data_IF_532501166047
#
_entry.id   IF_532501166047
#
_cell.length_a   1.000
_cell.length_b   1.000
_cell.length_c   1.000
_cell.angle_alpha   90.00
_cell.angle_beta   90.00
_cell.angle_gamma   90.00
#
_symmetry.space_group_name_H-M   'P 1'
#
loop_
_entity.id
_entity.type
_entity.pdbx_description
1 polymer ?
#
# COMPACT_ATOMS: atom_id res chain seq x y z
N UNK A 1 4.53 -11.32 19.40
CA UNK A 1 3.69 -10.42 18.38
C UNK A 1 4.50 -10.44 17.13
N UNK A 2 3.83 -10.25 16.48
CA UNK A 2 4.24 -10.90 14.84
C UNK A 2 4.95 -9.64 14.57
N UNK A 3 6.08 -9.73 13.76
CA UNK A 3 7.05 -8.85 12.79
C UNK A 3 5.98 -8.07 11.89
N UNK A 4 6.78 -6.92 11.56
CA UNK A 4 6.59 -6.10 10.13
C UNK A 4 6.18 -6.48 9.00
N UNK A 5 6.98 -7.68 8.48
CA UNK A 5 6.37 -8.20 6.98
C UNK A 5 5.09 -9.24 7.37
N UNK A 6 4.61 -9.72 8.29
CA UNK A 6 3.61 -10.38 8.11
C UNK A 6 2.21 -9.50 8.77
N UNK A 7 2.59 -8.13 9.59
CA UNK A 7 1.74 -7.72 9.44
C UNK A 7 1.19 -6.52 7.92
N UNK A 8 1.81 -6.39 7.37
CA UNK A 8 1.86 -5.67 5.95
C UNK A 8 1.52 -6.97 4.88
N UNK A 9 1.80 -8.25 5.15
CA UNK A 9 1.01 -9.15 4.59
C UNK A 9 -0.30 -9.25 5.03
N UNK A 10 -0.75 -9.68 5.79
CA UNK A 10 -2.14 -9.94 6.89
C UNK A 10 -3.22 -8.55 6.16
N UNK A 11 -2.16 -7.09 6.54
CA UNK A 11 -2.98 -6.02 6.03
C UNK A 11 -3.45 -5.98 4.35
N UNK A 12 -2.22 -6.42 3.69
CA UNK A 12 -2.93 -6.58 2.41
C UNK A 12 -3.95 -7.19 1.81
N UNK A 13 -3.44 -8.54 2.64
CA UNK A 13 -4.86 -9.46 2.25
C UNK A 13 -6.35 -8.67 2.43
N UNK A 14 -6.28 -8.42 3.56
CA UNK A 14 -7.48 -7.82 4.22
C UNK A 14 -7.70 -6.43 3.47
N UNK A 15 -6.70 -5.99 2.84
CA UNK A 15 -7.58 -4.69 1.87
C UNK A 15 -7.89 -5.39 0.68
N UNK A 16 -7.00 -6.19 0.19
CA UNK A 16 -7.67 -7.25 -1.11
C UNK A 16 -9.15 -7.66 -0.83
N UNK A 17 -9.16 -8.05 0.36
CA UNK A 17 -11.10 -8.30 0.97
C UNK A 17 -11.79 -7.60 0.84
N UNK A 18 -11.39 -6.20 1.61
CA UNK A 18 -12.44 -4.97 1.35
C UNK A 18 -12.78 -4.37 0.15
N UNK A 19 -11.38 -4.10 -0.87
CA UNK A 19 -11.76 -4.10 -2.53
C UNK A 19 -12.95 -4.55 -3.05
N UNK A 20 -12.51 -6.06 -2.79
CA UNK A 20 -13.52 -7.02 -3.39
C UNK A 20 -14.82 -6.96 -2.83
N UNK A 21 -15.04 -6.59 -1.49
CA UNK A 21 -16.51 -6.20 -0.85
C UNK A 21 -17.07 -5.36 -1.50
N UNK A 22 -16.29 -3.94 -1.43
CA UNK A 22 -17.03 -2.53 -1.95
C UNK A 22 -17.00 -2.84 -3.76
N UNK A 23 -16.91 -3.97 -4.50
CA UNK A 23 -17.16 -3.75 -5.66
C UNK A 23 -18.34 -4.90 -5.91
N UNK A 24 -18.80 -5.29 -5.10
CA UNK A 24 -19.83 -6.13 -5.29
C UNK A 24 -21.49 -4.73 -5.20
N UNK A 25 -22.61 -5.01 -5.90
CA UNK A 25 -23.33 -4.16 -6.21
C UNK A 25 -24.61 -4.21 -5.23
N UNK A 26 -24.23 -4.83 -4.02
CA UNK A 26 -24.99 -5.34 -2.83
C UNK A 26 -23.93 -5.45 -1.62
N UNK A 27 -24.46 -4.66 -0.80
CA UNK A 27 -23.95 -4.68 0.77
C UNK A 27 -23.86 -5.76 1.50
N UNK A 28 -22.95 -6.67 1.94
CA UNK A 28 -22.92 -7.09 3.18
C UNK A 28 -22.78 -6.83 4.25
N UNK A 29 -23.38 -6.42 4.51
CA UNK A 29 -23.27 -5.71 6.77
C UNK A 29 -22.03 -6.54 7.38
N UNK A 30 -22.39 -7.61 7.02
CA UNK A 30 -22.05 -8.83 8.43
C UNK A 30 -19.90 -9.16 8.10
N UNK A 31 -20.05 -9.67 6.24
CA UNK A 31 -18.51 -9.36 6.19
C UNK A 31 -17.99 -8.24 5.89
N UNK A 32 -18.28 -7.12 5.69
CA UNK A 32 -17.74 -6.00 6.09
C UNK A 32 -17.30 -5.70 7.53
N UNK A 33 -18.28 -5.43 8.25
CA UNK A 33 -17.99 -5.70 10.08
C UNK A 33 -16.81 -5.95 10.07
N UNK A 34 -16.77 -7.55 9.77
CA UNK A 34 -15.62 -8.60 10.15
C UNK A 34 -14.33 -7.90 9.39
N UNK A 35 -14.26 -7.47 8.32
CA UNK A 35 -13.46 -7.18 7.35
C UNK A 35 -12.30 -5.58 8.12
N UNK A 36 -13.85 -4.97 8.18
CA UNK A 36 -13.05 -3.25 9.02
C UNK A 36 -12.55 -3.75 9.94
N UNK A 37 -12.90 -4.84 10.90
CA UNK A 37 -12.51 -4.95 12.47
C UNK A 37 -11.18 -5.39 12.32
N UNK A 38 -11.56 -6.51 11.88
CA UNK A 38 -9.48 -6.82 11.22
C UNK A 38 -8.80 -6.15 10.98
N UNK A 39 -8.92 -5.13 9.41
CA UNK A 39 -8.02 -3.96 9.08
C UNK A 39 -7.58 -3.21 10.61
N UNK A 40 -8.68 -2.96 11.44
CA UNK A 40 -8.70 -1.82 12.26
C UNK A 40 -7.52 -2.73 13.26
N UNK A 41 -7.24 -4.04 13.68
CA UNK A 41 -6.26 -4.45 14.70
C UNK A 41 -5.10 -4.30 14.09
N UNK A 42 -5.01 -5.51 12.70
CA UNK A 42 -3.92 -5.40 12.15
C UNK A 42 -3.03 -3.95 11.34
N UNK A 43 -4.01 -3.14 11.41
CA UNK A 43 -3.28 -1.78 11.01
C UNK A 43 -2.62 -1.11 12.27
N UNK A 44 -3.39 -1.36 13.59
CA UNK A 44 -3.62 -0.90 14.86
C UNK A 44 -1.95 -1.77 15.00
N UNK A 45 -1.82 -2.91 15.10
CA UNK A 45 -0.55 -3.62 15.41
C UNK A 45 0.69 -3.14 14.38
N UNK A 46 0.12 -2.68 12.98
CA UNK A 46 1.16 -2.18 12.44
C UNK A 46 1.86 -1.00 12.50
N UNK A 47 1.09 -0.19 12.57
CA UNK A 47 1.31 1.28 13.50
C UNK A 47 2.41 1.69 14.57
N UNK A 48 2.01 0.45 15.73
CA UNK A 48 2.86 0.26 16.91
C UNK A 48 4.12 0.02 16.22
N UNK A 49 4.04 -1.27 15.66
CA UNK A 49 5.74 -2.09 15.34
C UNK A 49 6.20 -0.66 14.62
N UNK A 50 5.68 -0.39 13.48
CA UNK A 50 6.54 0.89 13.09
C UNK A 50 7.30 2.25 13.84
N UNK A 51 6.53 2.68 14.62
CA UNK A 51 6.62 3.43 15.93
C UNK A 51 7.61 3.06 16.57
N UNK A 52 7.80 1.61 16.48
CA UNK A 52 8.88 1.49 17.79
C UNK A 52 10.03 0.92 16.74
N UNK A 53 9.97 0.49 15.82
CA UNK A 53 11.11 0.25 14.79
C UNK A 53 11.75 1.88 14.43
N UNK A 54 11.14 3.15 13.95
CA UNK A 54 11.64 4.47 14.21
C UNK A 54 12.16 4.83 15.16
N UNK A 55 11.37 4.72 16.66
CA UNK A 55 12.65 4.99 17.58
C UNK A 55 13.82 4.17 18.04
N UNK A 56 13.86 2.77 17.69
CA UNK A 56 15.04 1.89 17.28
C UNK A 56 16.03 2.74 16.51
N UNK A 57 15.63 2.72 15.07
CA UNK A 57 16.64 3.34 14.24
C UNK A 57 17.22 4.81 14.43
N UNK A 58 15.98 5.55 14.35
CA UNK A 58 16.59 7.00 14.61
C UNK A 58 17.52 7.43 15.75
N UNK A 59 17.52 6.53 16.62
CA UNK A 59 18.96 6.50 17.87
C UNK A 59 20.02 6.22 17.12
N UNK A 60 19.91 5.32 16.21
CA UNK A 60 21.55 5.19 15.72
C UNK A 60 21.63 5.92 14.55
N UNK A 61 20.86 6.66 13.93
CA UNK A 61 20.88 7.41 12.27
C UNK A 61 21.21 8.57 12.63
N UNK A 62 21.95 9.32 11.91
CA UNK A 62 22.57 10.98 11.83
C UNK A 62 22.09 11.54 10.18
N UNK A 63 22.10 12.82 10.07
CA UNK A 63 21.79 13.45 8.78
C UNK A 63 20.13 12.63 8.25
N UNK A 64 19.95 12.78 6.71
CA UNK A 64 19.46 12.68 5.92
C UNK A 64 18.44 11.39 6.28
N UNK A 65 19.20 10.44 7.05
CA UNK A 65 18.72 8.97 7.31
C UNK A 65 17.45 8.91 8.71
N UNK A 66 17.82 9.97 9.34
CA UNK A 66 17.05 10.39 10.93
C UNK A 66 16.16 11.33 10.22
N UNK A 67 16.03 12.00 9.01
CA UNK A 67 15.29 12.72 8.93
C UNK A 67 13.99 12.00 8.21
N UNK A 68 14.66 10.97 7.02
CA UNK A 68 13.61 9.57 6.95
C UNK A 68 13.26 9.19 8.01
N UNK A 69 13.30 8.41 8.58
CA UNK A 69 12.71 7.85 9.95
C UNK A 69 11.60 8.91 10.69
N UNK A 70 12.13 10.30 11.19
CA UNK A 70 11.00 11.10 11.46
C UNK A 70 10.22 11.51 10.84
N UNK A 71 10.09 11.92 9.23
CA UNK A 71 9.53 11.73 8.18
C UNK A 71 8.14 10.52 8.35
N UNK A 72 9.04 9.47 8.26
CA UNK A 72 7.44 7.90 8.36
C UNK A 72 7.48 8.24 9.66
N UNK A 73 7.77 8.67 11.04
CA UNK A 73 6.87 8.45 11.83
C UNK A 73 5.44 9.54 12.34
N UNK A 74 6.12 10.86 11.66
CA UNK A 74 4.65 11.29 11.04
C UNK A 74 3.95 11.26 10.36
N UNK A 75 4.24 10.55 9.12
CA UNK A 75 3.27 9.88 8.39
C UNK A 75 2.20 8.65 8.75
N UNK A 76 2.68 8.60 9.71
CA UNK A 76 1.98 7.34 10.75
C UNK A 76 1.63 7.74 11.71
N UNK A 77 1.38 9.31 12.14
CA UNK A 77 0.35 9.70 12.70
C UNK A 77 -0.68 10.12 11.95
N UNK A 78 -0.30 11.09 10.69
CA UNK A 78 -1.42 11.25 9.61
C UNK A 78 -2.00 10.21 9.16
N UNK A 79 -1.88 8.84 9.11
CA UNK A 79 -2.20 7.63 8.68
C UNK A 79 -3.42 7.25 9.70
N UNK A 80 -2.88 7.35 10.78
CA UNK A 80 -3.57 7.54 12.10
C UNK A 80 -5.03 8.40 12.29
N UNK A 81 -4.52 9.62 11.89
CA UNK A 81 -6.17 10.54 11.84
C UNK A 81 -7.02 10.12 10.73
N UNK A 82 -6.17 10.00 9.30
CA UNK A 82 -6.88 9.31 8.51
C UNK A 82 -8.02 8.67 8.65
N UNK A 83 -7.44 7.43 8.91
CA UNK A 83 -8.37 6.07 9.48
C UNK A 83 -9.21 5.99 10.19
N UNK A 84 -8.90 7.28 11.50
CA UNK A 84 -9.99 7.12 12.52
C UNK A 84 -11.21 8.05 12.13
N UNK A 85 -10.72 9.27 11.44
CA UNK A 85 -11.82 9.90 10.66
C UNK A 85 -12.62 8.66 9.49
N UNK A 86 -11.82 8.14 8.77
CA UNK A 86 -12.35 7.00 7.81
C UNK A 86 -13.54 6.40 8.77
N UNK A 87 -13.27 5.84 9.87
CA UNK A 87 -14.38 4.72 10.75
C UNK A 87 -15.21 5.51 11.36
N UNK A 88 -14.79 6.74 11.93
CA UNK A 88 -16.06 7.48 12.73
C UNK A 88 -16.84 8.16 11.86
N UNK A 89 -16.81 8.30 10.26
CA UNK A 89 -17.68 8.68 9.25
C UNK A 89 -18.67 8.00 8.48
N UNK A 90 -18.13 6.46 9.08
CA UNK A 90 -19.37 5.63 8.67
C UNK A 90 -19.77 4.53 9.49
N UNK A 91 -20.94 4.91 9.81
CA UNK A 91 -21.82 4.01 10.87
C UNK A 91 -22.37 2.87 9.93
N UNK A 92 -23.58 2.78 10.41
CA UNK A 92 -23.98 1.35 9.89
C UNK A 92 -25.19 1.92 9.40
N UNK A 93 -25.95 2.97 10.05
CA UNK A 93 -26.96 3.61 9.13
C UNK A 93 -26.68 4.20 8.17
N UNK A 94 -25.02 5.31 8.14
CA UNK A 94 -24.48 5.96 6.91
C UNK A 94 -24.51 5.26 5.86
N UNK A 95 -23.51 3.93 6.51
CA UNK A 95 -23.57 2.92 5.26
C UNK A 95 -24.62 2.38 4.40
N UNK A 96 -25.71 1.86 4.72
CA UNK A 96 -27.17 1.76 3.87
C UNK A 96 -27.50 3.20 3.41
N UNK A 97 -27.50 4.19 3.98
CA UNK A 97 -27.76 5.57 3.08
C UNK A 97 -26.81 5.96 1.62
N UNK A 98 -25.85 5.75 1.89
CA UNK A 98 -24.29 6.20 1.07
C UNK A 98 -23.68 5.59 0.98
N UNK A 99 -24.10 3.96 0.46
CA UNK A 99 -22.76 2.77 -0.13
C UNK A 99 -21.89 3.29 -1.04
N UNK A 100 -21.98 3.66 -2.22
CA UNK A 100 -21.17 4.15 -3.53
C UNK A 100 -20.64 5.32 -2.50
N UNK A 101 -20.79 5.80 -1.71
CA UNK A 101 -19.70 7.23 -1.06
C UNK A 101 -18.64 6.18 0.04
N UNK A 102 -18.85 5.56 0.46
CA UNK A 102 -18.22 4.31 0.92
C UNK A 102 -17.19 3.69 0.33
N UNK A 103 -17.66 2.80 -0.85
CA UNK A 103 -17.04 2.45 -1.56
C UNK A 103 -15.80 2.86 -2.46
N UNK A 104 -15.77 4.48 -2.66
CA UNK A 104 -14.86 5.35 -3.13
C UNK A 104 -13.77 5.64 -1.56
N UNK A 105 -14.70 6.07 -0.71
CA UNK A 105 -14.10 6.11 0.34
C UNK A 105 -12.70 5.37 0.93
N UNK A 106 -13.49 4.16 1.08
CA UNK A 106 -13.00 2.95 1.33
C UNK A 106 -11.80 2.34 0.33
N UNK A 107 -11.79 2.83 -0.99
CA UNK A 107 -10.56 2.90 -2.17
C UNK A 107 -10.03 3.18 -2.17
N UNK A 108 -10.35 4.90 -1.73
CA UNK A 108 -9.10 6.01 -1.34
C UNK A 108 -8.10 5.52 -0.50
N UNK A 109 -8.56 5.43 1.47
CA UNK A 109 -7.97 4.53 2.43
C UNK A 109 -7.33 3.80 1.96
N UNK A 110 -7.81 2.58 1.22
CA UNK A 110 -6.86 1.36 1.16
C UNK A 110 -5.58 1.67 0.04
N UNK A 111 -5.68 2.88 -0.45
CA UNK A 111 -4.58 3.25 -1.65
C UNK A 111 -3.38 3.87 -0.71
N UNK A 112 -3.96 4.64 -0.02
CA UNK A 112 -3.02 5.24 1.33
C UNK A 112 -2.13 4.24 2.02
N UNK A 113 -2.77 3.51 2.49
CA UNK A 113 -2.56 2.27 3.41
C UNK A 113 -1.29 1.36 2.67
N UNK A 114 -1.74 1.38 1.29
CA UNK A 114 -0.53 0.40 0.01
C UNK A 114 0.60 1.35 0.21
N UNK A 115 0.26 2.29 -0.15
CA UNK A 115 0.97 3.46 -0.35
C UNK A 115 2.51 3.81 0.71
N UNK A 116 1.55 3.87 2.12
CA UNK A 116 2.53 3.86 3.16
C UNK A 116 3.21 2.57 3.61
N UNK A 117 2.60 0.91 3.42
CA UNK A 117 3.15 -0.25 3.60
C UNK A 117 4.72 -0.67 2.62
N UNK A 118 4.87 0.58 1.59
CA UNK A 118 5.82 0.08 0.32
C UNK A 118 6.89 1.64 0.94
N UNK A 119 6.73 2.48 1.69
CA UNK A 119 7.51 3.37 2.06
C UNK A 119 7.82 2.35 3.29
N UNK A 120 7.24 1.98 4.01
CA UNK A 120 7.58 0.87 5.21
C UNK A 120 8.59 0.17 4.85
N UNK A 121 8.58 -0.44 4.04
CA UNK A 121 9.11 -1.69 3.35
C UNK A 121 10.38 -1.36 2.71
N UNK A 122 10.80 -0.46 2.04
CA UNK A 122 11.82 0.21 2.07
C UNK A 122 12.64 0.76 2.87
N UNK A 123 12.16 1.44 3.95
CA UNK A 123 12.93 2.24 4.86
C UNK A 123 13.18 1.29 6.52
N UNK A 124 12.39 -0.07 6.56
CA UNK A 124 12.06 -0.95 7.55
C UNK A 124 12.24 -2.25 7.31
N UNK A 125 12.13 -2.97 6.05
CA UNK A 125 12.14 -4.13 6.17
C UNK A 125 13.38 -4.36 5.37
N UNK A 126 14.25 -3.54 4.66
CA UNK A 126 15.25 -3.80 4.29
C UNK A 126 16.69 -4.29 5.13
N UNK A 127 17.48 -5.34 4.93
CA UNK A 127 18.62 -5.86 6.04
C UNK A 127 19.27 -4.84 5.90
N UNK A 128 20.06 -4.85 6.96
CA UNK A 128 21.42 -3.50 7.09
C UNK A 128 22.21 -3.33 6.52
N UNK A 129 22.31 -4.76 5.61
CA UNK A 129 23.40 -4.50 4.41
C UNK A 129 22.96 -4.20 3.12
N UNK A 130 21.49 -3.74 3.01
CA UNK A 130 21.16 -3.06 1.56
C UNK A 130 21.46 -1.58 1.64
N UNK A 131 22.30 -0.79 0.96
CA UNK A 131 22.29 0.69 1.26
C UNK A 131 21.33 1.73 0.84
N UNK A 132 21.15 2.34 1.96
CA UNK A 132 20.25 3.32 1.87
C UNK A 132 19.83 4.04 0.44
N UNK A 133 21.06 4.48 0.30
CA UNK A 133 21.60 5.26 -0.65
C UNK A 133 21.07 4.56 -2.14
N UNK A 134 20.46 3.60 -2.28
CA UNK A 134 20.13 2.84 -3.86
C UNK A 134 18.78 3.39 -3.64
N UNK A 135 17.95 4.00 -3.08
CA UNK A 135 16.88 4.73 -3.32
C UNK A 135 16.60 6.19 -3.32
N UNK A 136 18.10 6.74 -4.00
CA UNK A 136 18.52 8.14 -4.35
C UNK A 136 18.46 8.24 -6.10
N UNK A 137 18.11 7.23 -6.56
CA UNK A 137 18.22 6.85 -7.64
C UNK A 137 16.62 7.28 -9.12
N UNK A 138 16.45 7.95 -9.13
CA UNK A 138 15.22 8.15 -10.31
C UNK A 138 15.45 7.17 -11.16
N UNK A 139 16.49 6.44 -11.30
CA UNK A 139 16.55 5.40 -12.33
C UNK A 139 16.56 4.26 -12.43
N UNK A 140 16.30 3.95 -11.05
CA UNK A 140 16.56 2.19 -10.51
C UNK A 140 15.64 1.54 -10.72
N UNK A 141 14.23 2.09 -11.07
CA UNK A 141 13.21 0.97 -11.38
C UNK A 141 12.54 0.90 -12.58
N UNK A 142 13.77 1.23 -14.03
CA UNK A 142 13.55 0.99 -14.89
C UNK A 142 14.48 0.10 -15.56
N UNK A 143 14.66 -1.28 -15.33
CA UNK A 143 16.05 -2.30 -15.46
C UNK A 143 15.21 -3.66 -14.48
N UNK A 144 13.74 -3.92 -14.36
CA UNK A 144 14.01 -5.63 -14.65
C UNK A 144 13.18 -6.21 -15.68
N UNK A 145 14.02 -6.19 -16.83
CA UNK A 145 13.61 -6.69 -17.80
C UNK A 145 12.77 -8.40 -17.72
N UNK A 146 11.34 -8.02 -18.06
CA UNK A 146 10.69 -8.56 -18.13
C UNK A 146 11.11 -10.30 -19.20
N UNK A 147 11.14 -11.26 -19.02
CA UNK A 147 11.61 -12.58 -19.52
C UNK A 147 11.06 -12.31 -21.16
N UNK A 148 11.98 -12.90 -22.20
CA UNK A 148 11.52 -12.32 -23.59
C UNK A 148 10.05 -13.58 -23.45
N UNK A 149 9.02 -12.92 -24.05
CA UNK A 149 7.89 -13.88 -24.35
C UNK A 149 7.94 -13.48 -25.84
N UNK A 150 8.83 -14.66 -26.83
CA UNK A 150 8.76 -15.51 -27.80
C UNK A 150 7.80 -15.13 -28.62
N UNK A 151 7.32 -13.85 -28.95
CA UNK A 151 5.78 -13.45 -30.24
C UNK A 151 6.58 -13.43 -31.60
N UNK A 152 6.72 -14.63 -32.44
CA UNK A 152 6.90 -15.28 -33.17
C UNK A 152 5.97 -14.19 -34.29
N UNK A 153 7.06 -13.58 -35.38
CA UNK A 153 6.42 -13.11 -36.44
C UNK A 153 6.33 -13.80 -37.64
N UNK A 154 5.68 -14.20 -38.23
CA UNK A 154 5.18 -14.69 -39.70
C UNK A 154 5.25 -13.43 -40.47
N UNK A 155 6.52 -13.61 -41.25
CA UNK A 155 6.59 -12.74 -42.44
C UNK A 155 5.69 -12.68 -43.25
N UNK A 156 5.14 -11.32 -44.20
CA UNK A 156 4.45 -11.07 -44.87
C UNK A 156 4.60 -10.00 -45.48
N UNK A 157 5.45 -9.14 -46.46
CA UNK A 157 5.62 -7.76 -47.62
C UNK A 157 4.91 -8.12 -48.33
N UNK A 158 3.71 -6.97 -48.67
CA UNK A 158 3.78 -7.24 -50.11
C UNK A 158 4.03 -5.47 -50.98
N UNK A 159 4.46 -5.83 -51.62
CA UNK A 159 5.03 -4.56 -52.57
C UNK A 159 4.33 -3.37 -53.03
N UNK A 160 5.64 -1.76 -53.19
CA UNK A 160 5.34 -0.75 -53.49
C UNK A 160 4.33 -0.81 -55.12
N UNK A 161 3.31 -0.09 -55.04
CA UNK A 161 3.18 0.57 -56.28
C UNK A 161 3.87 1.43 -56.81
N UNK A 162 4.51 1.76 -58.06
CA UNK A 162 4.95 2.86 -58.37
C UNK A 162 4.16 4.12 -59.19
N UNK A 163 4.78 5.11 -58.70
CA UNK A 163 4.82 6.82 -59.16
C UNK A 163 4.64 6.51 -60.51
N UNK A 164 3.44 7.07 -60.97
CA UNK A 164 3.07 8.12 -62.43
C UNK A 164 2.01 8.45 -62.46
#
# INVERSE_FOLDING_TARGET
>A
MADLPTLHRDLLAALDEIEMLVSQPELDPLRLSRVRLYISKVNGERRNKVDALCDERERRATGAVAEQFAALRQSNIENRIEYTMHVGAWSPQKLTQDWPGYCRASLALSRSIRHQIVIEQALLCTSADSDPLALSDPRGYMGRQLPNQDIGAPHGHPPRPHLR
#
